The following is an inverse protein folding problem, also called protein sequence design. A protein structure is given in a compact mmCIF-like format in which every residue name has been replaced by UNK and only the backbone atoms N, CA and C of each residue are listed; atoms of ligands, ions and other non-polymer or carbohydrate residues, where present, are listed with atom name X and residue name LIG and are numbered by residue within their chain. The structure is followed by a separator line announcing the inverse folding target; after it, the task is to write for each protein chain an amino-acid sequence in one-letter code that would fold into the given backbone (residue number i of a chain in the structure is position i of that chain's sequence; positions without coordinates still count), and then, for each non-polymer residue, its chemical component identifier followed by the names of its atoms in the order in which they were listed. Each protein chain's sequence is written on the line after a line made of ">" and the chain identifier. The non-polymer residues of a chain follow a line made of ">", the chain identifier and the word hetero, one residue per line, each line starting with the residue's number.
data_IF_507451298019
#
_entry.id   IF_507451298019
#
_cell.length_a   1.000
_cell.length_b   1.000
_cell.length_c   1.000
_cell.angle_alpha   90.00
_cell.angle_beta   90.00
_cell.angle_gamma   90.00
#
_symmetry.space_group_name_H-M   'P 1'
#
loop_
_entity.id
_entity.type
_entity.pdbx_description
1 polymer ?
#
# COMPACT_ATOMS: atom_id res chain seq x y z
N UNK A 1 12.48 2.69 -6.62
CA UNK A 1 13.48 1.98 -7.32
C UNK A 1 12.77 2.28 -8.59
N UNK A 2 13.41 2.95 -9.39
CA UNK A 2 12.54 3.62 -10.96
C UNK A 2 13.26 2.68 -11.89
N UNK A 3 12.67 1.72 -13.07
CA UNK A 3 13.12 1.08 -13.76
C UNK A 3 13.06 -0.09 -13.79
N UNK A 4 12.95 -1.02 -12.50
CA UNK A 4 12.98 -2.19 -12.43
C UNK A 4 11.79 -2.93 -13.08
N UNK A 5 11.49 -3.45 -14.69
CA UNK A 5 10.69 -3.84 -15.38
C UNK A 5 9.99 -5.15 -14.69
N UNK A 6 10.79 -6.19 -14.02
CA UNK A 6 10.67 -7.59 -13.83
C UNK A 6 10.36 -7.17 -12.30
N UNK A 7 10.60 -6.56 -11.56
CA UNK A 7 10.50 -6.50 -9.61
C UNK A 7 8.70 -6.56 -9.82
N UNK A 8 8.03 -6.91 -8.56
CA UNK A 8 7.27 -7.71 -7.81
C UNK A 8 6.43 -6.63 -7.36
N UNK A 9 7.02 -4.91 -7.31
CA UNK A 9 6.01 -3.96 -7.20
C UNK A 9 5.05 -3.53 -8.16
N UNK A 10 3.69 -2.99 -7.85
CA UNK A 10 3.06 -2.53 -9.24
C UNK A 10 3.38 -1.48 -9.68
N UNK A 11 3.27 -1.29 -11.06
CA UNK A 11 3.82 -0.71 -11.94
C UNK A 11 2.93 0.65 -12.82
N UNK A 12 3.44 1.90 -13.04
CA UNK A 12 2.59 3.12 -14.22
C UNK A 12 3.48 2.89 -15.42
N UNK A 13 3.26 3.04 -15.92
CA UNK A 13 4.43 3.10 -17.66
C UNK A 13 4.05 4.17 -18.16
N UNK A 14 4.66 4.92 -18.20
CA UNK A 14 4.40 6.63 -18.89
C UNK A 14 4.93 6.49 -20.17
N UNK A 15 3.97 6.14 -21.48
CA UNK A 15 4.55 6.29 -22.48
C UNK A 15 4.53 7.20 -23.68
N UNK A 16 5.15 7.83 -24.54
CA UNK A 16 4.51 9.06 -25.18
C UNK A 16 4.90 8.42 -27.03
N UNK A 17 4.20 9.08 -27.74
CA UNK A 17 4.23 9.20 -28.94
C UNK A 17 5.17 8.77 -29.69
N UNK A 18 5.79 10.34 -29.15
CA UNK A 18 7.41 10.50 -29.77
C UNK A 18 8.41 9.66 -29.65
N UNK A 19 8.27 8.97 -28.12
CA UNK A 19 9.97 8.31 -27.50
C UNK A 19 9.66 6.56 -28.05
N UNK A 20 8.53 6.12 -29.00
CA UNK A 20 8.96 4.97 -29.87
C UNK A 20 7.86 4.38 -29.19
N UNK A 21 7.81 2.68 -29.16
CA UNK A 21 7.08 1.91 -29.36
C UNK A 21 6.68 1.43 -27.72
N UNK A 22 5.21 1.40 -27.17
CA UNK A 22 5.32 1.16 -25.54
C UNK A 22 5.85 -0.43 -25.28
N UNK A 23 6.38 -0.33 -23.64
CA UNK A 23 7.47 -1.39 -23.38
C UNK A 23 6.54 -2.17 -23.39
N UNK A 24 7.17 -3.39 -23.61
CA UNK A 24 6.47 -4.88 -23.62
C UNK A 24 6.54 -5.90 -22.60
N UNK A 25 5.98 -6.28 -22.12
CA UNK A 25 5.88 -7.62 -20.62
C UNK A 25 6.39 -7.05 -19.51
N UNK A 26 5.94 -5.69 -19.10
CA UNK A 26 6.06 -5.30 -18.02
C UNK A 26 5.55 -6.49 -16.84
N UNK A 27 6.09 -6.62 -15.65
CA UNK A 27 5.31 -7.26 -14.26
C UNK A 27 4.52 -6.54 -13.81
N UNK A 28 3.42 -6.86 -13.45
CA UNK A 28 2.50 -6.27 -12.53
C UNK A 28 2.01 -4.65 -13.21
N UNK A 29 2.08 -4.62 -14.26
CA UNK A 29 1.46 -3.35 -15.20
C UNK A 29 -0.14 -3.13 -14.46
N UNK A 30 -0.11 -1.61 -13.58
CA UNK A 30 -1.54 -1.67 -13.47
C UNK A 30 -2.30 -0.50 -13.80
N UNK A 31 -1.40 0.30 -14.77
CA UNK A 31 -1.67 1.06 -15.69
C UNK A 31 -0.89 2.14 -16.74
N UNK A 32 -1.43 2.75 -17.61
CA UNK A 32 0.02 3.15 -18.55
C UNK A 32 -1.11 4.60 -18.56
N UNK A 33 -0.03 5.78 -18.91
CA UNK A 33 -0.21 6.84 -18.84
C UNK A 33 0.12 7.09 -20.44
N UNK A 34 -0.31 7.84 -21.22
CA UNK A 34 -0.19 8.17 -22.58
C UNK A 34 -1.43 9.59 -23.27
N UNK A 35 -0.01 9.53 -24.29
CA UNK A 35 -0.97 10.76 -25.10
C UNK A 35 -1.46 10.27 -26.53
N UNK A 36 -1.69 8.89 -26.23
CA UNK A 36 -2.09 8.14 -27.74
C UNK A 36 -2.94 7.04 -27.33
N UNK A 37 -4.16 6.63 -28.25
CA UNK A 37 -4.74 5.29 -28.32
C UNK A 37 -3.68 4.38 -27.71
N UNK A 38 -3.20 2.96 -26.84
CA UNK A 38 -2.75 1.95 -27.55
C UNK A 38 -3.82 0.81 -27.17
N UNK A 39 -3.34 -0.17 -28.03
CA UNK A 39 -3.95 -1.65 -27.92
C UNK A 39 -3.63 -2.36 -27.63
N UNK A 40 -4.33 -2.20 -26.49
CA UNK A 40 -4.10 -3.54 -25.07
C UNK A 40 -5.20 -3.00 -23.79
N UNK A 41 -5.35 -4.28 -23.01
CA UNK A 41 -6.13 -4.21 -22.57
C UNK A 41 -6.31 -3.81 -20.91
N UNK A 42 -4.93 -3.05 -20.53
CA UNK A 42 -4.36 -2.31 -19.83
C UNK A 42 -5.26 -0.98 -19.50
N UNK A 43 -5.43 -0.56 -18.72
CA UNK A 43 -6.01 0.49 -18.04
C UNK A 43 -5.03 1.78 -18.70
N UNK A 44 -5.58 2.70 -19.32
CA UNK A 44 -4.98 4.22 -19.86
C UNK A 44 -6.02 5.38 -19.08
N UNK A 45 -4.81 6.11 -18.97
CA UNK A 45 -4.76 7.28 -18.68
C UNK A 45 -3.91 8.35 -19.71
N UNK A 46 -4.56 9.50 -19.97
CA UNK A 46 -4.17 10.99 -20.49
C UNK A 46 -3.14 11.58 -19.42
N UNK A 47 -2.12 11.86 -19.90
CA UNK A 47 -1.12 12.56 -19.03
C UNK A 47 -1.64 13.57 -18.40
N UNK A 48 -2.60 14.48 -18.50
CA UNK A 48 -3.10 15.59 -17.79
C UNK A 48 -4.08 15.17 -16.79
N UNK A 49 -5.14 13.80 -16.82
CA UNK A 49 -5.58 13.19 -15.84
C UNK A 49 -4.59 12.53 -14.50
N UNK A 50 -4.39 13.81 -13.84
CA UNK A 50 -3.42 13.77 -12.76
C UNK A 50 -4.43 13.04 -11.55
N UNK A 51 -6.13 13.56 -11.33
CA UNK A 51 -7.39 13.04 -10.39
C UNK A 51 -7.54 11.56 -10.64
N UNK A 52 -7.55 11.36 -11.69
CA UNK A 52 -8.13 9.55 -12.21
C UNK A 52 -6.86 8.77 -11.65
N UNK A 53 -5.31 9.38 -12.35
CA UNK A 53 -4.39 8.15 -11.72
C UNK A 53 -4.05 7.99 -9.99
N UNK A 54 -4.71 9.59 -9.22
CA UNK A 54 -4.57 9.54 -8.32
C UNK A 54 -5.02 9.23 -7.41
N UNK A 55 -6.67 8.75 -7.63
CA UNK A 55 -7.63 8.04 -7.25
C UNK A 55 -7.41 6.89 -7.54
N UNK A 56 -7.13 6.00 -8.54
CA UNK A 56 -6.02 4.52 -8.70
C UNK A 56 -5.34 4.36 -7.83
N UNK A 57 -4.43 5.06 -7.35
CA UNK A 57 -3.46 5.09 -6.67
C UNK A 57 -3.75 5.17 -5.13
N UNK A 58 -4.92 5.84 -4.71
CA UNK A 58 -5.52 5.84 -3.52
C UNK A 58 -6.36 4.85 -3.19
N UNK A 59 -7.40 4.53 -4.13
CA UNK A 59 -8.68 3.20 -3.69
C UNK A 59 -8.06 2.41 -4.31
N UNK A 60 -7.19 1.96 -4.62
CA UNK A 60 -6.44 0.55 -5.40
C UNK A 60 -5.22 0.08 -4.55
N UNK A 61 -4.29 1.08 -3.98
CA UNK A 61 -3.32 0.54 -3.28
C UNK A 61 -2.96 1.37 -1.86
N UNK A 62 -3.45 2.18 -1.29
CA UNK A 62 -3.62 3.32 0.03
C UNK A 62 -4.18 2.98 0.69
N UNK A 63 -5.71 3.32 0.56
CA UNK A 63 -6.54 3.09 1.29
C UNK A 63 -7.35 1.42 1.85
N UNK A 64 -6.97 0.85 0.90
CA UNK A 64 -7.26 -0.46 1.65
C UNK A 64 -6.52 -0.89 2.32
N UNK A 65 -4.99 0.01 2.84
CA UNK A 65 -4.19 -0.41 3.61
C UNK A 65 -4.59 0.27 4.87
N UNK A 66 -5.77 0.64 4.86
CA UNK A 66 -6.25 1.32 6.35
C UNK A 66 -6.22 0.93 7.34
N UNK A 67 -6.20 -0.33 7.76
CA UNK A 67 -5.72 -1.06 9.04
C UNK A 67 -3.97 -1.29 9.38
N UNK A 68 -3.52 -0.48 9.82
CA UNK A 68 -1.63 -0.37 10.19
C UNK A 68 -1.68 -0.76 11.18
N UNK A 69 -0.96 -2.29 11.80
CA UNK A 69 -0.49 -2.41 12.75
C UNK A 69 0.56 -2.30 12.38
N UNK A 70 1.17 -1.45 13.71
CA UNK A 70 2.96 -1.24 13.12
C UNK A 70 3.58 -1.86 14.84
N UNK A 71 4.93 -2.58 14.55
CA UNK A 71 5.07 -3.11 15.91
C UNK A 71 6.39 -2.13 15.85
N UNK A 72 7.15 -1.74 17.13
CA UNK A 72 8.45 -1.17 17.49
C UNK A 72 8.79 -2.04 18.02
N UNK A 73 9.96 -2.33 18.37
CA UNK A 73 11.19 -2.95 19.53
C UNK A 73 12.01 -2.34 19.95
N UNK A 74 12.23 -1.58 20.84
CA UNK A 74 13.30 -0.73 21.44
C UNK A 74 13.44 0.12 20.36
N UNK A 75 12.26 0.77 19.75
CA UNK A 75 12.11 1.95 19.04
C UNK A 75 12.87 1.91 17.82
N UNK A 76 12.96 0.38 17.57
CA UNK A 76 13.49 -0.17 16.17
C UNK A 76 12.01 -0.42 15.29
N UNK A 77 10.99 -0.12 14.28
CA UNK A 77 10.35 -0.74 13.07
C UNK A 77 10.66 -1.98 12.63
N UNK A 78 9.50 -2.76 13.09
CA UNK A 78 9.36 -4.08 12.75
C UNK A 78 8.52 -4.91 11.99
N UNK A 79 9.24 -4.87 10.70
CA UNK A 79 8.17 -5.49 9.00
C UNK A 79 7.19 -6.78 9.98
N UNK A 80 6.27 -6.85 9.95
CA UNK A 80 5.24 -7.70 9.71
C UNK A 80 4.81 -8.02 8.77
N UNK A 81 4.91 -9.68 8.56
CA UNK A 81 3.90 -9.99 7.81
C UNK A 81 2.65 -10.05 7.96
N UNK A 82 1.78 -10.74 6.71
CA UNK A 82 0.89 -10.92 6.62
C UNK A 82 -0.19 -11.51 8.20
N UNK A 83 0.94 -12.99 8.20
CA UNK A 83 -0.43 -13.65 9.15
C UNK A 83 0.28 -13.24 10.91
N UNK A 84 1.34 -12.75 10.90
CA UNK A 84 1.29 -12.18 12.40
C UNK A 84 1.08 -10.71 12.23
N UNK A 85 0.67 -9.78 11.58
CA UNK A 85 0.08 -8.65 11.32
C UNK A 85 -1.24 -8.75 11.91
N UNK A 86 -2.30 -9.96 11.13
CA UNK A 86 -3.57 -10.48 11.10
C UNK A 86 -3.54 -10.87 13.05
N UNK A 87 -2.97 -11.92 13.44
CA UNK A 87 -3.05 -12.22 14.49
C UNK A 87 -3.28 -11.03 15.54
N UNK A 88 -1.82 -10.18 15.43
CA UNK A 88 -1.77 -9.39 16.43
C UNK A 88 -2.56 -8.12 16.45
N UNK A 89 -3.39 -7.52 15.43
CA UNK A 89 -4.09 -6.77 15.55
C UNK A 89 -5.58 -7.25 15.92
N UNK A 90 -5.56 -8.72 15.13
CA UNK A 90 -7.01 -8.84 15.92
C UNK A 90 -7.01 -9.16 17.40
N UNK A 91 -6.17 -9.91 18.26
CA UNK A 91 -5.66 -10.18 19.24
C UNK A 91 -6.00 -9.14 20.24
N UNK A 92 -5.05 -7.50 19.66
CA UNK A 92 -5.16 -6.47 20.48
C UNK A 92 -6.67 -5.59 20.15
N UNK A 93 -7.30 -5.47 19.43
CA UNK A 93 -9.07 -5.18 19.30
C UNK A 93 -10.00 -6.00 20.38
N UNK A 94 -9.69 -7.38 19.75
CA UNK A 94 -10.61 -8.01 21.40
C UNK A 94 -10.31 -7.69 22.51
N UNK A 95 -9.17 -7.74 22.87
CA UNK A 95 -8.57 -6.29 24.32
C UNK A 95 -9.47 -5.48 24.50
N UNK A 96 -8.93 -4.83 23.38
CA UNK A 96 -9.79 -3.20 23.69
C UNK A 96 -11.70 -3.66 23.43
N UNK A 97 -12.13 -4.57 22.86
CA UNK A 97 -13.80 -4.56 22.66
C UNK A 97 -14.22 -4.94 23.94
N UNK A 98 -13.23 -5.32 25.04
CA UNK A 98 -13.72 -5.61 26.54
C UNK A 98 -13.41 -4.66 27.38
N UNK A 99 -12.98 -3.64 27.15
CA UNK A 99 -12.96 -2.37 27.64
C UNK A 99 -14.08 -1.47 27.96
N UNK A 100 -14.94 -1.14 29.15
CA UNK A 100 -15.75 -0.03 29.58
C UNK A 100 -15.48 1.11 29.12
N UNK A 101 -16.20 2.38 28.36
CA UNK A 101 -16.42 3.43 28.51
C UNK A 101 -15.67 4.21 26.91
N UNK A 102 -14.79 2.50 26.35
CA UNK A 102 -14.27 2.92 24.96
C UNK A 102 -15.20 2.67 23.76
N UNK A 103 -15.51 4.09 23.12
CA UNK A 103 -16.49 4.34 22.02
C UNK A 103 -15.68 3.58 20.99
N UNK A 104 -16.18 4.10 19.82
CA UNK A 104 -15.98 3.45 18.66
C UNK A 104 -14.55 3.61 18.21
N UNK A 105 -12.89 2.24 17.99
CA UNK A 105 -11.82 2.23 18.07
C UNK A 105 -11.74 2.77 16.98
N UNK A 106 -11.21 4.32 16.40
CA UNK A 106 -10.51 4.76 15.53
C UNK A 106 -9.14 4.59 15.54
N UNK A 107 -8.23 4.23 16.63
CA UNK A 107 -6.99 4.41 17.01
C UNK A 107 -6.53 3.56 18.46
N UNK A 108 -5.58 2.42 18.35
CA UNK A 108 -5.26 1.80 19.52
C UNK A 108 -3.90 2.26 19.85
N UNK A 109 -3.49 2.78 21.02
CA UNK A 109 -1.55 2.71 21.08
C UNK A 109 -1.61 1.75 22.17
N UNK A 110 -0.84 0.91 21.90
CA UNK A 110 -0.31 -0.53 23.14
C UNK A 110 0.96 -0.20 23.47
N UNK A 111 1.57 0.03 25.09
CA UNK A 111 2.88 0.02 25.14
C UNK A 111 3.38 -0.98 26.21
N UNK A 112 4.25 -1.37 26.35
CA UNK A 112 4.58 -2.60 27.02
C UNK A 112 6.14 -1.97 27.48
N UNK A 113 6.10 -1.76 28.77
CA UNK A 113 7.37 -1.88 29.98
C UNK A 113 8.21 -2.36 30.16
N UNK A 114 8.94 -3.77 30.19
CA UNK A 114 9.80 -4.20 31.29
C UNK A 114 10.63 -3.89 31.91
N UNK A 115 10.72 -4.14 33.53
CA UNK A 115 11.39 -3.81 34.19
C UNK A 115 12.85 -4.59 34.08
N UNK A 116 14.27 -4.08 34.49
CA UNK A 116 15.14 -4.48 34.21
C UNK A 116 15.42 -5.19 35.64
N UNK A 117 15.48 -6.41 35.43
CA UNK A 117 15.82 -7.84 36.71
C UNK A 117 17.56 -7.11 36.52
N UNK A 118 17.60 -6.73 37.40
CA UNK A 118 18.84 -6.60 37.91
C UNK A 118 19.35 -8.14 38.35
#
# INVERSE_FOLDING_TARGET
>A
AEGFKQDDAPKIEVHRKEVGPPLTSIRKLIAIVTDEPLETKTRQFPWQDIKGLADLLEEGFIKPQGERTSLYINNVPIVLTTWPKEVITNVILAMASCLKGVGEVRSLDLFLRRGSRR
#
